data_IF_998945687201
#
_entry.id   IF_998945687201
#
_cell.length_a   1.000
_cell.length_b   1.000
_cell.length_c   1.000
_cell.angle_alpha   90.00
_cell.angle_beta   90.00
_cell.angle_gamma   90.00
#
_symmetry.space_group_name_H-M   'P 1'
#
loop_
_entity.id
_entity.type
_entity.pdbx_description
1 polymer ?
#
# COMPACT_ATOMS: atom_id res chain seq x y z
N UNK A 1 21.30 -17.50 14.96
CA UNK A 1 21.27 -16.59 15.41
C UNK A 1 20.76 -15.39 14.17
N UNK A 2 19.97 -15.20 14.07
CA UNK A 2 19.11 -13.49 13.04
C UNK A 2 19.84 -12.82 13.03
N UNK A 3 20.34 -12.08 12.39
CA UNK A 3 20.96 -10.69 12.22
C UNK A 3 20.53 -9.59 13.08
N UNK A 4 20.86 -8.49 13.57
CA UNK A 4 20.29 -7.54 14.37
C UNK A 4 19.70 -6.66 13.32
N UNK A 5 18.87 -6.29 13.57
CA UNK A 5 17.93 -5.11 12.79
C UNK A 5 18.75 -3.60 12.76
N UNK A 6 19.57 -3.56 14.34
CA UNK A 6 20.11 -2.62 14.48
C UNK A 6 21.12 -2.46 13.79
N UNK A 7 22.09 -3.90 13.24
CA UNK A 7 23.53 -3.98 12.22
C UNK A 7 22.89 -3.22 10.81
N UNK A 8 21.72 -3.67 10.33
CA UNK A 8 21.41 -3.19 9.07
C UNK A 8 20.82 -2.28 9.40
N UNK A 9 20.30 -1.86 9.98
CA UNK A 9 19.25 0.08 10.15
C UNK A 9 20.82 0.87 10.42
N UNK A 10 21.98 0.92 11.02
CA UNK A 10 23.37 1.40 11.09
C UNK A 10 23.90 1.51 9.95
N UNK A 11 24.04 0.04 9.12
CA UNK A 11 24.57 0.25 7.85
C UNK A 11 23.74 0.97 6.56
N UNK A 12 22.93 0.95 6.53
CA UNK A 12 21.81 2.14 5.58
C UNK A 12 22.51 3.33 6.13
N UNK A 13 21.74 3.91 7.48
CA UNK A 13 21.64 5.11 7.72
C UNK A 13 23.44 6.00 7.87
N UNK A 14 24.21 5.26 8.10
CA UNK A 14 25.67 5.64 8.36
C UNK A 14 26.42 5.30 6.62
N UNK A 15 25.53 4.99 5.55
CA UNK A 15 26.42 4.52 3.93
C UNK A 15 27.18 3.47 3.76
N UNK A 16 27.58 2.83 5.49
CA UNK A 16 28.61 2.00 5.06
C UNK A 16 28.43 0.58 4.05
N UNK A 17 27.15 0.76 3.45
CA UNK A 17 26.46 -0.11 2.88
C UNK A 17 26.21 0.58 1.62
N UNK A 18 26.19 0.66 0.40
CA UNK A 18 26.23 1.60 -0.67
C UNK A 18 24.46 0.65 -1.29
N UNK A 19 25.00 -0.83 -1.57
CA UNK A 19 23.64 -1.61 -1.99
C UNK A 19 22.46 -1.19 -1.66
N UNK A 20 22.43 -1.43 0.07
CA UNK A 20 21.93 -1.41 1.44
C UNK A 20 21.09 0.00 1.11
N UNK A 21 21.96 0.58 1.14
CA UNK A 21 21.11 2.36 1.08
C UNK A 21 20.84 2.60 -0.69
N UNK A 22 20.88 1.97 -1.33
CA UNK A 22 20.19 2.27 -2.71
C UNK A 22 18.89 1.66 -2.93
N UNK A 23 18.85 0.39 -1.91
CA UNK A 23 17.66 -0.59 -1.70
C UNK A 23 16.67 0.74 -1.38
N UNK A 24 17.26 0.70 0.40
CA UNK A 24 16.42 1.99 0.61
C UNK A 24 16.01 3.13 -0.25
N UNK A 25 17.05 3.69 -0.60
CA UNK A 25 16.10 4.70 -1.48
C UNK A 25 15.17 4.41 -2.69
N UNK A 26 15.23 3.17 -3.27
CA UNK A 26 14.34 3.01 -4.18
C UNK A 26 12.99 2.65 -3.83
N UNK A 27 13.04 2.00 -2.09
CA UNK A 27 11.77 1.74 -1.64
C UNK A 27 11.07 3.06 -0.92
N UNK A 28 12.02 3.66 -0.53
CA UNK A 28 11.26 5.43 -0.02
C UNK A 28 11.10 6.20 -0.90
N UNK A 29 11.47 5.91 -2.29
CA UNK A 29 10.86 6.52 -3.67
C UNK A 29 8.82 5.75 -3.89
N UNK A 30 9.45 4.62 -4.35
CA UNK A 30 8.47 3.78 -4.43
C UNK A 30 7.12 4.23 -2.71
N UNK A 31 7.27 4.66 -1.74
CA UNK A 31 7.06 4.85 -0.65
C UNK A 31 6.08 6.60 -1.06
N UNK A 32 7.34 7.16 -1.54
CA UNK A 32 6.76 8.15 -2.07
C UNK A 32 5.54 8.62 -2.80
N UNK A 33 5.77 7.60 -4.30
CA UNK A 33 4.51 7.67 -5.29
C UNK A 33 3.54 6.85 -4.77
N UNK A 34 3.64 6.16 -3.65
CA UNK A 34 1.77 5.49 -3.05
C UNK A 34 1.25 6.81 -1.94
N UNK A 35 -0.20 6.44 -1.97
CA UNK A 35 -0.91 6.99 -0.76
C UNK A 35 -0.42 6.88 0.86
N UNK A 36 0.67 5.79 1.07
CA UNK A 36 1.07 5.92 2.05
C UNK A 36 2.17 6.75 2.33
N UNK A 37 2.24 7.68 1.50
CA UNK A 37 3.79 8.97 1.14
C UNK A 37 3.35 9.62 2.81
N UNK A 38 4.21 10.33 3.88
CA UNK A 38 4.36 10.84 4.69
C UNK A 38 5.49 11.82 4.68
N UNK A 39 6.15 11.62 3.57
CA UNK A 39 6.93 12.59 3.41
C UNK A 39 8.45 12.29 3.19
N UNK A 40 9.78 12.52 2.75
CA UNK A 40 10.84 12.09 2.60
C UNK A 40 11.62 11.44 3.73
N UNK A 41 11.93 12.09 4.64
CA UNK A 41 12.49 11.32 5.80
C UNK A 41 11.74 10.31 6.41
N UNK A 42 10.23 10.47 6.28
CA UNK A 42 9.58 9.22 7.34
C UNK A 42 9.28 8.23 6.15
N UNK A 43 9.54 8.51 5.07
CA UNK A 43 9.70 7.36 3.98
C UNK A 43 10.71 6.74 3.83
N UNK A 44 11.88 7.16 4.14
CA UNK A 44 13.48 6.49 3.65
C UNK A 44 13.51 5.57 5.41
N UNK A 45 13.21 6.10 6.84
CA UNK A 45 12.91 5.91 8.20
C UNK A 45 12.23 4.27 7.52
N UNK A 46 11.18 4.42 7.18
CA UNK A 46 10.04 3.52 6.95
C UNK A 46 11.14 2.29 5.97
N UNK A 47 11.31 2.91 4.68
CA UNK A 47 12.29 1.83 4.05
C UNK A 47 13.09 1.32 4.93
N UNK A 48 14.33 1.96 5.67
CA UNK A 48 15.00 1.59 6.68
C UNK A 48 14.43 0.30 7.65
N UNK A 49 14.10 0.74 8.12
CA UNK A 49 13.21 -0.35 9.01
C UNK A 49 12.62 -1.71 8.26
N UNK A 50 11.65 -1.41 7.20
CA UNK A 50 11.20 -2.54 6.49
C UNK A 50 12.85 -3.48 5.88
N UNK A 51 13.30 -2.83 5.53
CA UNK A 51 14.44 -3.60 5.06
C UNK A 51 15.29 -4.32 6.30
N UNK A 52 15.38 -3.58 6.88
CA UNK A 52 16.19 -4.53 8.27
C UNK A 52 14.96 -5.33 9.00
N UNK A 53 14.03 -5.43 8.99
CA UNK A 53 13.19 -6.30 9.36
C UNK A 53 13.12 -7.53 8.24
N UNK A 54 12.63 -7.49 7.16
CA UNK A 54 12.92 -8.25 5.71
C UNK A 54 14.00 -9.27 5.81
N UNK A 55 15.35 -8.52 5.88
CA UNK A 55 16.45 -9.15 6.00
C UNK A 55 16.64 -10.32 7.44
N UNK A 56 16.54 -9.51 8.24
CA UNK A 56 16.23 -10.41 9.54
C UNK A 56 15.66 -11.55 10.32
N UNK A 57 14.18 -11.22 9.36
CA UNK A 57 13.69 -12.39 9.18
C UNK A 57 13.86 -13.73 8.02
N UNK A 58 14.40 -13.28 6.75
CA UNK A 58 14.71 -14.36 5.59
C UNK A 58 16.46 -14.36 5.86
N UNK A 59 17.08 -14.24 6.38
CA UNK A 59 18.30 -14.32 5.80
C UNK A 59 18.74 -15.04 7.20
N UNK A 60 19.93 -15.66 7.55
CA UNK A 60 20.42 -16.50 8.70
C UNK A 60 21.85 -15.32 9.27
N UNK A 61 22.25 -15.12 8.30
CA UNK A 61 23.90 -14.44 8.38
C UNK A 61 23.55 -13.63 7.25
N UNK A 62 24.29 -11.80 7.74
CA UNK A 62 24.84 -11.03 6.86
C UNK A 62 26.11 -11.67 5.30
N UNK A 63 26.29 -12.73 5.24
CA UNK A 63 27.43 -13.14 4.22
C UNK A 63 26.33 -13.74 3.79
N UNK A 64 25.75 -14.61 3.85
CA UNK A 64 24.27 -15.33 2.73
C UNK A 64 23.28 -14.23 2.15
N UNK A 65 23.22 -12.94 2.81
CA UNK A 65 22.84 -11.89 2.36
C UNK A 65 23.22 -11.41 1.28
N UNK A 66 24.89 -11.07 1.59
CA UNK A 66 25.57 -10.36 0.64
C UNK A 66 25.55 -11.33 -0.42
N UNK A 67 25.60 -12.82 -0.47
CA UNK A 67 25.90 -13.58 -1.56
C UNK A 67 24.37 -14.08 -2.65
N UNK A 68 23.69 -13.67 -1.60
CA UNK A 68 21.73 -13.14 -2.49
C UNK A 68 21.99 -12.23 -3.78
N UNK A 69 22.74 -10.73 -2.88
CA UNK A 69 23.03 -9.59 -3.64
C UNK A 69 23.82 -9.91 -5.04
N UNK A 70 25.01 -10.97 -4.28
CA UNK A 70 26.24 -10.50 -5.91
C UNK A 70 25.97 -11.42 -6.72
N UNK A 71 24.93 -12.11 -6.87
CA UNK A 71 25.00 -13.43 -7.70
C UNK A 71 24.99 -12.35 -9.33
N UNK A 72 26.11 -13.08 -10.07
CA UNK A 72 26.28 -12.20 -11.28
C UNK A 72 25.92 -11.76 -11.99
N UNK A 73 24.99 -12.65 -12.72
CA UNK A 73 24.26 -11.94 -14.15
C UNK A 73 23.65 -11.13 -14.06
N UNK A 74 23.19 -10.25 -13.50
CA UNK A 74 22.70 -8.64 -13.31
C UNK A 74 22.26 -8.14 -12.11
N UNK A 75 23.41 -7.50 -11.62
CA UNK A 75 23.17 -6.93 -10.79
C UNK A 75 22.68 -5.76 -10.55
N UNK A 76 22.38 -4.90 -11.05
CA UNK A 76 21.39 -3.77 -11.58
C UNK A 76 19.87 -4.52 -11.18
N UNK A 77 19.47 -5.69 -12.41
CA UNK A 77 18.29 -6.28 -11.82
C UNK A 77 17.94 -7.14 -10.70
N UNK A 78 19.28 -7.66 -9.71
CA UNK A 78 18.82 -7.90 -8.68
C UNK A 78 18.74 -7.02 -7.55
N UNK A 79 19.27 -5.80 -7.36
CA UNK A 79 18.99 -4.89 -7.02
C UNK A 79 17.40 -4.16 -6.64
N UNK A 80 16.78 -4.12 -7.64
CA UNK A 80 15.71 -3.68 -8.56
C UNK A 80 14.70 -4.93 -7.78
N UNK A 81 14.44 -5.80 -8.11
CA UNK A 81 14.10 -7.25 -8.12
C UNK A 81 14.16 -7.14 -6.07
N UNK A 82 15.02 -7.30 -5.81
CA UNK A 82 15.01 -7.41 -4.19
C UNK A 82 14.25 -6.18 -3.39
N UNK A 83 14.57 -4.98 -4.31
CA UNK A 83 13.93 -3.74 -3.58
C UNK A 83 12.47 -3.75 -3.66
N UNK A 84 11.79 -4.41 -4.96
CA UNK A 84 10.43 -4.82 -5.24
C UNK A 84 9.63 -5.84 -4.31
N UNK A 85 10.96 -7.01 -3.87
CA UNK A 85 10.10 -8.11 -3.11
C UNK A 85 10.35 -7.21 -1.47
N UNK A 86 11.03 -6.68 -0.84
CA UNK A 86 10.91 -5.75 0.79
C UNK A 86 10.10 -4.64 0.23
N UNK A 87 9.65 -4.30 -1.20
CA UNK A 87 8.48 -3.21 -0.74
C UNK A 87 7.26 -4.00 -1.20
N UNK A 88 7.36 -5.28 -1.43
CA UNK A 88 5.49 -6.22 -1.32
C UNK A 88 5.55 -6.73 -0.22
N UNK A 89 7.05 -6.98 0.56
CA UNK A 89 6.49 -6.94 2.32
C UNK A 89 6.28 -6.28 2.89
N UNK A 90 6.81 -4.75 2.85
CA UNK A 90 6.06 -3.42 3.11
C UNK A 90 4.45 -3.41 2.96
N UNK A 91 4.31 -3.77 1.95
CA UNK A 91 2.64 -3.56 1.55
C UNK A 91 1.80 -4.56 2.35
N UNK A 92 2.19 -6.39 2.51
CA UNK A 92 1.93 -6.95 2.50
C UNK A 92 1.29 -6.82 4.63
N UNK A 93 2.51 -5.91 4.89
CA UNK A 93 2.45 -5.65 6.81
C UNK A 93 1.76 -4.14 6.85
N UNK A 94 1.38 -3.86 5.56
CA UNK A 94 0.37 -2.58 5.92
C UNK A 94 -1.30 -2.84 6.00
N UNK A 95 -1.57 -3.37 6.71
CA UNK A 95 -3.15 -3.53 7.12
C UNK A 95 -4.17 -2.47 6.60
N UNK A 96 -5.42 -2.52 6.14
CA UNK A 96 -5.99 -1.48 6.09
C UNK A 96 -7.24 -1.59 6.68
N UNK A 97 -6.84 -0.87 8.02
CA UNK A 97 -8.47 -0.63 8.81
C UNK A 97 -9.59 0.88 8.50
N UNK A 98 -10.15 0.61 8.90
CA UNK A 98 -11.60 1.50 8.54
C UNK A 98 -10.83 3.14 8.85
N UNK A 99 -9.85 3.61 9.53
CA UNK A 99 -9.39 4.66 9.94
C UNK A 99 -8.78 5.39 8.96
N UNK A 100 -7.76 3.63 8.21
CA UNK A 100 -6.66 4.35 7.48
C UNK A 100 -7.37 4.14 5.90
N UNK A 101 -8.15 3.94 5.62
CA UNK A 101 -9.08 3.73 4.40
C UNK A 101 -9.58 5.18 3.95
N UNK A 102 -10.40 5.57 5.26
CA UNK A 102 -11.17 6.70 5.54
C UNK A 102 -10.17 7.75 5.09
N UNK A 103 -9.29 8.30 5.86
CA UNK A 103 -7.98 9.07 5.93
C UNK A 103 -7.53 8.87 4.35
N UNK A 104 -7.03 8.04 3.39
CA UNK A 104 -6.57 7.59 2.18
C UNK A 104 -7.97 8.32 1.42
N UNK A 105 -9.38 8.54 1.34
CA UNK A 105 -10.36 9.20 0.79
C UNK A 105 -10.28 10.35 0.70
N UNK A 106 -10.23 10.93 2.28
CA UNK A 106 -10.29 12.44 3.05
C UNK A 106 -9.28 13.17 2.38
N UNK A 107 -8.40 12.53 2.44
CA UNK A 107 -6.68 13.14 1.90
C UNK A 107 -6.85 13.49 0.26
N UNK A 108 -7.77 12.42 -0.25
CA UNK A 108 -7.22 12.36 -1.88
C UNK A 108 -6.28 11.63 -1.86
N UNK A 109 -5.45 10.52 -1.49
CA UNK A 109 -4.22 10.20 -1.79
C UNK A 109 -4.07 8.81 -2.64
N UNK A 110 -5.48 8.73 -3.05
CA UNK A 110 -5.61 7.71 -3.91
C UNK A 110 -6.64 7.45 -4.49
N UNK A 111 -6.21 7.95 -5.97
CA UNK A 111 -7.21 8.68 -6.77
C UNK A 111 -7.88 7.46 -7.15
N UNK A 112 -7.95 6.35 -6.95
CA UNK A 112 -8.85 4.90 -7.59
C UNK A 112 -9.65 4.98 -6.14
N UNK A 113 -9.87 5.10 -5.32
CA UNK A 113 -10.58 5.45 -3.98
C UNK A 113 -11.69 6.30 -4.41
N UNK A 114 -10.90 7.38 -4.24
CA UNK A 114 -11.70 8.53 -4.68
C UNK A 114 -12.24 8.80 -5.95
N UNK A 115 -12.40 8.13 -6.53
CA UNK A 115 -13.16 7.64 -7.66
C UNK A 115 -14.32 7.03 -7.94
N UNK A 116 -13.65 5.70 -7.12
CA UNK A 116 -14.97 4.81 -5.98
C UNK A 116 -16.06 5.56 -5.52
N UNK A 117 -15.13 5.98 -4.53
CA UNK A 117 -16.20 6.76 -3.43
C UNK A 117 -17.13 7.74 -3.95
N UNK A 118 -17.07 8.74 -5.29
CA UNK A 118 -17.78 9.68 -6.04
C UNK A 118 -18.65 8.77 -6.61
N UNK A 119 -18.44 7.63 -7.44
CA UNK A 119 -19.55 6.64 -8.24
C UNK A 119 -20.59 6.54 -7.23
N UNK A 120 -20.03 6.07 -6.13
CA UNK A 120 -20.69 5.55 -4.61
C UNK A 120 -21.39 6.29 -4.24
N UNK A 121 -21.05 7.80 -4.14
CA UNK A 121 -21.80 9.26 -3.28
C UNK A 121 -23.04 9.55 -4.79
N UNK A 122 -23.02 9.34 -5.72
CA UNK A 122 -23.74 9.43 -7.14
C UNK A 122 -24.64 8.59 -7.18
N UNK A 123 -24.59 7.04 -6.73
CA UNK A 123 -25.72 6.25 -6.82
C UNK A 123 -26.36 6.37 -5.97
N UNK A 124 -25.60 7.35 -4.38
CA UNK A 124 -26.58 7.31 -3.47
C UNK A 124 -27.69 8.70 -3.67
N UNK A 125 -27.04 9.18 -4.48
CA UNK A 125 -27.62 10.71 -5.04
C UNK A 125 -29.12 9.85 -6.03
N UNK A 126 -28.88 9.43 -6.88
CA UNK A 126 -29.90 8.44 -8.03
C UNK A 126 -30.72 7.80 -7.08
N UNK A 127 -30.88 7.55 -5.86
CA UNK A 127 -31.51 6.73 -4.68
C UNK A 127 -32.20 7.39 -4.03
N UNK A 128 -33.91 7.02 -3.74
CA UNK A 128 -34.54 7.50 -2.54
C UNK A 128 -33.86 7.71 -1.28
N UNK A 129 -32.90 7.26 -1.36
CA UNK A 129 -31.81 7.94 0.19
C UNK A 129 -30.89 9.14 0.19
N UNK A 130 -31.06 10.28 -1.10
CA UNK A 130 -30.32 11.35 -1.10
C UNK A 130 -30.57 12.32 0.19
N UNK A 131 -29.44 12.50 0.44
CA UNK A 131 -29.75 13.68 1.49
C UNK A 131 -29.10 14.79 1.28
N UNK A 132 -28.50 14.87 0.17
CA UNK A 132 -27.50 15.85 -0.53
C UNK A 132 -26.07 15.88 -0.77
N UNK A 133 -25.55 16.52 -1.52
CA UNK A 133 -23.88 16.01 -1.88
C UNK A 133 -22.98 15.74 -0.83
N UNK A 134 -23.36 16.54 0.19
CA UNK A 134 -22.35 16.38 1.35
C UNK A 134 -22.66 15.45 2.08
N UNK A 135 -23.92 14.81 2.49
CA UNK A 135 -24.34 13.39 3.20
C UNK A 135 -24.18 12.53 2.63
N UNK A 136 -24.37 12.44 1.22
CA UNK A 136 -24.31 11.41 0.41
C UNK A 136 -22.40 11.17 0.29
N UNK A 137 -22.13 12.04 -0.04
CA UNK A 137 -20.25 11.51 -0.10
C UNK A 137 -20.01 11.28 1.67
N UNK A 138 -20.24 12.10 2.73
CA UNK A 138 -19.55 11.31 3.84
C UNK A 138 -20.14 9.47 4.31
N UNK A 139 -21.31 9.47 3.47
CA UNK A 139 -22.22 8.02 3.54
C UNK A 139 -21.31 6.61 2.95
N UNK A 140 -20.93 7.60 1.60
CA UNK A 140 -20.15 7.04 0.47
C UNK A 140 -18.98 6.17 1.02
N UNK A 141 -18.03 7.34 1.75
CA UNK A 141 -16.74 8.09 2.31
C UNK A 141 -16.88 6.50 3.66
N UNK A 142 -17.83 6.68 4.17
CA UNK A 142 -18.13 5.52 5.68
C UNK A 142 -18.12 4.16 4.94
N UNK A 143 -18.86 4.21 4.00
CA UNK A 143 -18.97 2.40 3.43
C UNK A 143 -17.98 2.10 2.49
N UNK A 144 -17.29 2.80 1.46
CA UNK A 144 -15.99 1.80 1.06
C UNK A 144 -15.09 2.06 1.84
N UNK A 145 -14.61 3.04 2.96
CA UNK A 145 -14.07 2.28 3.91
C UNK A 145 -14.03 1.27 5.06
N UNK A 146 -15.60 0.80 5.20
CA UNK A 146 -16.23 0.08 5.85
C UNK A 146 -15.90 -1.60 4.98
N UNK A 147 -16.22 -1.18 3.37
CA UNK A 147 -16.02 -2.26 2.60
C UNK A 147 -14.86 -2.82 2.95
N UNK A 148 -13.69 -2.24 2.75
CA UNK A 148 -12.35 -2.12 2.21
C UNK A 148 -12.34 -2.85 3.21
N UNK A 149 -12.30 -2.20 4.48
CA UNK A 149 -11.61 -2.82 5.96
C UNK A 149 -12.02 -4.30 6.52
N UNK A 150 -12.99 -4.84 5.81
CA UNK A 150 -13.98 -5.84 6.47
C UNK A 150 -13.41 -6.84 4.90
N UNK A 151 -13.33 -6.38 4.08
CA UNK A 151 -12.75 -7.34 2.74
C UNK A 151 -11.77 -7.72 2.54
N UNK A 152 -10.85 -6.41 2.93
CA UNK A 152 -9.31 -6.91 2.10
C UNK A 152 -8.41 -6.96 3.44
N UNK A 153 -7.02 -7.33 3.33
CA UNK A 153 -6.37 -7.42 4.29
C UNK A 153 -5.36 -6.07 4.29
N UNK A 154 -4.97 -5.92 3.31
CA UNK A 154 -4.01 -4.71 3.33
C UNK A 154 -4.44 -3.95 1.62
N UNK A 155 -3.40 -2.51 1.02
CA UNK A 155 -3.77 -2.45 0.21
C UNK A 155 -3.54 -2.99 -1.07
N UNK A 156 -2.56 -4.05 -1.35
CA UNK A 156 -1.66 -4.76 -2.31
C UNK A 156 -3.02 -5.84 -2.92
N UNK A 157 -3.66 -6.07 -1.64
CA UNK A 157 -4.76 -7.32 -1.87
C UNK A 157 -5.49 -6.60 -2.53
N UNK A 158 -6.55 -5.59 -2.03
CA UNK A 158 -7.46 -4.21 -2.88
C UNK A 158 -6.72 -4.09 -4.37
N UNK A 159 -5.69 -3.68 -4.49
CA UNK A 159 -4.96 -3.24 -5.86
C UNK A 159 -5.67 -4.11 -6.91
N UNK A 160 -4.78 -5.38 -6.31
CA UNK A 160 -4.93 -6.59 -7.43
C UNK A 160 -6.50 -7.03 -7.63
N UNK A 161 -7.52 -6.95 -6.65
CA UNK A 161 -8.95 -6.93 -6.58
C UNK A 161 -9.46 -6.07 -7.86
N UNK A 162 -8.63 -4.58 -7.87
CA UNK A 162 -9.25 -3.85 -9.10
C UNK A 162 -8.93 -3.72 -10.24
N UNK A 163 -7.55 -4.85 -10.23
CA UNK A 163 -6.65 -4.90 -11.24
C UNK A 163 -7.47 -5.91 -11.97
N UNK A 164 -7.84 -7.69 -11.23
CA UNK A 164 -8.40 -7.89 -11.89
C UNK A 164 -10.15 -7.91 -12.61
N UNK A 165 -10.75 -6.84 -11.52
CA UNK A 165 -11.83 -6.59 -12.39
C UNK A 165 -11.83 -5.93 -13.67
N UNK A 166 -10.48 -5.19 -13.89
CA UNK A 166 -9.92 -4.40 -15.68
C UNK A 166 -9.07 -3.41 -15.28
N UNK A 167 -9.51 -2.60 -16.22
CA UNK A 167 -8.30 -1.37 -16.53
C UNK A 167 -9.42 0.10 -16.54
N UNK A 168 -8.64 0.95 -15.32
CA UNK A 168 -9.46 2.54 -16.01
C UNK A 168 -10.99 2.78 -14.70
N UNK A 169 -11.39 3.45 -15.45
CA UNK A 169 -12.89 4.02 -15.35
C UNK A 169 -14.00 2.20 -15.11
N UNK A 170 -13.90 1.49 -16.44
CA UNK A 170 -14.85 0.22 -16.20
C UNK A 170 -14.21 -0.60 -14.63
N UNK A 171 -12.74 -0.43 -14.07
CA UNK A 171 -12.65 -1.16 -13.11
C UNK A 171 -13.45 -0.38 -11.69
N UNK A 172 -13.53 0.42 -11.74
CA UNK A 172 -14.06 1.52 -10.84
C UNK A 172 -14.96 1.95 -10.58
N UNK A 173 -15.44 1.35 -11.71
CA UNK A 173 -17.83 1.47 -11.99
C UNK A 173 -18.07 0.04 -11.20
N UNK A 174 -16.91 -1.17 -11.61
CA UNK A 174 -17.35 -2.51 -11.10
C UNK A 174 -17.35 -2.45 -9.93
N UNK A 175 -16.04 -2.11 -9.69
CA UNK A 175 -16.02 -2.14 -7.66
C UNK A 175 -16.90 -1.89 -6.88
N UNK A 176 -17.05 -0.22 -7.53
CA UNK A 176 -18.55 0.64 -6.70
C UNK A 176 -19.21 0.13 -6.97
N UNK A 177 -20.38 -0.21 -7.77
CA UNK A 177 -21.26 -1.39 -7.62
C UNK A 177 -21.48 -2.24 -6.62
N UNK A 178 -20.33 -3.04 -6.24
CA UNK A 178 -19.70 -3.86 -5.48
C UNK A 178 -20.23 -3.38 -4.14
N UNK A 179 -19.72 -2.32 -3.81
CA UNK A 179 -19.59 -1.52 -2.75
C UNK A 179 -21.15 -1.47 -2.19
N UNK A 180 -21.79 -0.82 -3.41
CA UNK A 180 -23.26 -0.40 -3.41
C UNK A 180 -23.22 -1.13 -3.22
N UNK A 181 -23.96 -1.81 -3.68
CA UNK A 181 -24.72 -3.26 -3.36
C UNK A 181 -24.63 -3.66 -1.93
N UNK A 182 -23.40 -4.08 -1.63
CA UNK A 182 -23.43 -4.02 -0.30
C UNK A 182 -23.92 -3.15 0.94
N UNK A 183 -23.93 -1.72 0.71
CA UNK A 183 -24.27 -0.58 1.13
C UNK A 183 -25.95 -0.76 1.32
N UNK A 184 -26.59 -1.34 0.17
CA UNK A 184 -27.64 -1.76 -0.01
C UNK A 184 -28.10 -2.95 0.91
N UNK A 185 -27.38 -3.68 1.02
CA UNK A 185 -27.51 -5.13 1.78
C UNK A 185 -27.58 -4.38 3.36
N UNK A 186 -26.59 -3.78 4.03
CA UNK A 186 -26.63 -3.51 5.19
C UNK A 186 -27.27 -2.98 6.04
N UNK A 187 -28.38 -2.18 4.81
CA UNK A 187 -29.66 -1.29 5.60
C UNK A 187 -30.73 -2.33 5.93
N UNK A 188 -30.71 -3.64 5.39
CA UNK A 188 -31.98 -4.31 5.15
C UNK A 188 -32.01 -5.51 6.82
#
# INVERSE_FOLDING_TARGET
>A
MHIDKEVIKNRINNKEDISLKTIADIIAYKIYESPENMGTEANFLAAAETISQYISETFKDLDVFKDHLSRPDKRVKSINQFADTVYNYYQDKQLLSFDIVKNIISAAKDINLKMITDIVAYKIYQSPEDKGPEFNFISAETFVAQYLSENFKNIREFRRCLSDLGKGQYAQEAFADLVYKYYCQKKK
#
